data_IF_438562832983
#
_entry.id   IF_438562832983
#
_cell.length_a   1.000
_cell.length_b   1.000
_cell.length_c   1.000
_cell.angle_alpha   90.00
_cell.angle_beta   90.00
_cell.angle_gamma   90.00
#
_symmetry.space_group_name_H-M   'P 1'
#
loop_
_entity.id
_entity.type
_entity.pdbx_description
1 polymer ?
#
# COMPACT_ATOMS: atom_id res chain seq x y z
N UNK A 1 21.16 0.72 10.82
CA UNK A 1 19.89 1.20 12.03
C UNK A 1 18.96 2.48 11.44
N UNK A 2 17.72 2.26 11.01
CA UNK A 2 17.44 3.07 10.56
C UNK A 2 17.19 4.62 11.91
N UNK A 3 17.36 5.54 11.83
CA UNK A 3 16.85 6.20 13.21
C UNK A 3 15.35 6.96 13.33
N UNK A 4 15.24 7.04 12.05
CA UNK A 4 13.70 7.24 11.67
C UNK A 4 12.71 6.66 10.36
N UNK A 5 11.98 5.80 10.54
CA UNK A 5 11.12 4.91 8.99
C UNK A 5 10.57 5.67 8.29
N UNK A 6 10.52 5.63 7.01
CA UNK A 6 10.16 6.79 6.38
C UNK A 6 8.86 5.95 6.03
N UNK A 7 7.61 6.71 5.49
CA UNK A 7 6.23 6.81 5.31
C UNK A 7 5.84 6.95 3.57
N UNK A 8 4.92 6.30 3.25
CA UNK A 8 3.76 6.58 2.78
C UNK A 8 2.54 6.40 2.91
N UNK A 9 1.88 7.81 2.22
CA UNK A 9 0.67 7.67 2.74
C UNK A 9 -0.35 7.02 1.46
N UNK A 10 -1.72 6.11 2.62
CA UNK A 10 -2.99 5.54 1.79
C UNK A 10 -3.78 6.04 2.30
N UNK A 11 -5.13 6.07 1.62
CA UNK A 11 -6.10 6.34 1.79
C UNK A 11 -6.81 7.79 1.86
N UNK A 12 -5.52 9.17 1.27
CA UNK A 12 -5.67 10.22 1.41
C UNK A 12 -6.44 11.00 0.73
N UNK A 13 -7.08 10.18 -0.52
CA UNK A 13 -8.06 10.76 -1.99
C UNK A 13 -9.33 9.93 -1.75
N UNK A 14 -9.96 9.45 -0.65
CA UNK A 14 -10.97 9.14 -0.27
C UNK A 14 -12.26 10.20 -0.66
N UNK A 15 -11.67 11.12 -0.86
CA UNK A 15 -12.83 12.80 -0.77
C UNK A 15 -12.99 12.65 -2.52
N UNK A 16 -11.31 13.10 -2.89
CA UNK A 16 -11.03 13.97 -4.57
C UNK A 16 -11.76 13.17 -5.50
N UNK A 17 -12.46 13.47 -6.41
CA UNK A 17 -13.57 12.81 -7.37
C UNK A 17 -12.66 13.42 -8.49
N UNK A 18 -12.04 14.81 -9.15
CA UNK A 18 -11.48 15.26 -9.53
C UNK A 18 -10.37 15.04 -9.92
N UNK A 19 -9.93 15.83 -11.34
CA UNK A 19 -8.03 15.58 -11.44
C UNK A 19 -7.56 17.01 -10.82
N UNK A 20 -8.24 18.19 -10.40
CA UNK A 20 -8.16 19.64 -9.41
C UNK A 20 -8.00 18.59 -7.96
N UNK A 21 -9.26 17.82 -7.56
CA UNK A 21 -9.24 17.87 -6.30
C UNK A 21 -7.84 16.72 -5.61
N UNK A 22 -7.43 15.81 -6.69
CA UNK A 22 -6.23 14.74 -6.49
C UNK A 22 -5.38 15.54 -6.44
N UNK A 23 -5.13 16.86 -7.47
CA UNK A 23 -3.95 17.85 -7.15
C UNK A 23 -3.47 18.51 -5.84
N UNK A 24 -4.72 18.97 -5.63
CA UNK A 24 -4.42 19.51 -4.41
C UNK A 24 -4.39 19.12 -2.74
N UNK A 25 -5.28 17.60 -2.79
CA UNK A 25 -5.21 16.68 -1.84
C UNK A 25 -3.94 16.19 -1.79
N UNK A 26 -2.78 15.64 -2.86
CA UNK A 26 -1.82 15.36 -3.21
C UNK A 26 -0.74 16.29 -2.54
N UNK A 27 -0.93 17.39 -3.00
CA UNK A 27 0.01 18.69 -2.44
C UNK A 27 -0.20 18.80 -1.34
N UNK A 28 -1.13 18.83 -0.47
CA UNK A 28 -1.28 19.13 0.77
C UNK A 28 -0.72 17.75 1.58
N UNK A 29 -1.18 16.50 1.40
CA UNK A 29 -0.20 15.70 1.87
C UNK A 29 1.48 15.33 1.76
N UNK A 30 1.89 15.69 0.10
CA UNK A 30 3.43 16.00 0.14
C UNK A 30 4.05 16.87 1.11
N UNK A 31 3.34 17.90 1.48
CA UNK A 31 3.46 19.20 1.96
C UNK A 31 3.86 18.42 4.16
N UNK A 32 3.38 17.42 4.15
CA UNK A 32 3.18 16.66 5.63
C UNK A 32 4.72 16.05 5.18
N UNK A 33 5.90 15.83 4.69
CA UNK A 33 6.87 15.03 4.51
C UNK A 33 6.67 13.83 3.93
N UNK A 34 5.57 13.27 3.51
CA UNK A 34 5.56 11.59 3.26
C UNK A 34 6.73 11.79 2.16
N UNK A 35 7.34 10.74 2.01
CA UNK A 35 8.30 9.71 0.84
C UNK A 35 7.26 9.73 -0.05
N UNK A 36 6.41 9.08 -0.45
CA UNK A 36 5.35 8.26 -1.40
C UNK A 36 3.66 8.94 -1.38
N UNK A 37 3.08 8.68 -2.01
CA UNK A 37 1.90 8.45 -2.08
C UNK A 37 0.89 7.72 -2.85
N UNK A 38 0.55 6.55 -2.27
CA UNK A 38 -0.16 5.07 -3.00
C UNK A 38 -1.36 5.72 -2.82
N UNK A 39 -2.14 5.27 -4.18
CA UNK A 39 -3.87 5.39 -4.70
C UNK A 39 -4.41 4.71 -5.62
N UNK A 40 -5.31 4.53 -5.73
CA UNK A 40 -6.03 3.65 -6.80
C UNK A 40 -6.86 4.48 -7.80
N UNK A 41 -6.75 5.20 -8.88
CA UNK A 41 -7.21 5.78 -9.90
C UNK A 41 -8.21 4.96 -10.82
N UNK A 42 -8.59 4.14 -10.72
CA UNK A 42 -9.09 2.81 -11.63
C UNK A 42 -10.97 2.79 -11.37
N UNK A 43 -11.10 3.59 -9.95
CA UNK A 43 -12.39 3.38 -10.08
C UNK A 43 -13.37 2.15 -10.16
N UNK A 44 -14.35 2.45 -10.47
CA UNK A 44 -15.34 1.37 -10.93
C UNK A 44 -15.00 0.17 -12.29
N UNK A 45 -13.61 0.77 -12.63
CA UNK A 45 -13.24 -0.24 -14.46
C UNK A 45 -13.19 -1.64 -13.74
N UNK A 46 -13.09 -2.49 -14.80
CA UNK A 46 -13.10 -4.02 -14.48
C UNK A 46 -11.85 -4.51 -15.07
N UNK A 47 -12.04 -6.20 -14.84
CA UNK A 47 -11.02 -6.58 -15.83
C UNK A 47 -10.59 -6.03 -17.29
N UNK A 48 -11.34 -6.05 -17.74
CA UNK A 48 -10.84 -4.97 -18.94
C UNK A 48 -11.64 -3.63 -19.24
N UNK A 49 -10.81 -2.51 -18.82
CA UNK A 49 -11.20 -1.40 -18.61
C UNK A 49 -11.41 -0.75 -19.96
N UNK A 50 -12.14 0.06 -20.19
CA UNK A 50 -12.55 1.08 -21.27
C UNK A 50 -11.90 2.08 -21.57
N UNK A 51 -11.48 2.34 -22.84
CA UNK A 51 -10.49 3.41 -23.07
C UNK A 51 -11.08 4.68 -22.40
N UNK A 52 -12.37 5.00 -22.24
CA UNK A 52 -13.04 6.04 -21.09
C UNK A 52 -12.26 5.67 -19.69
N UNK A 53 -12.38 4.58 -19.42
CA UNK A 53 -11.47 4.22 -18.06
C UNK A 53 -10.09 4.99 -17.91
N UNK A 54 -9.58 4.08 -18.80
CA UNK A 54 -8.10 4.46 -18.80
C UNK A 54 -7.56 5.80 -18.72
N UNK A 55 -8.50 6.67 -19.72
CA UNK A 55 -8.37 8.11 -19.61
C UNK A 55 -8.46 8.79 -18.74
N UNK A 56 -9.39 8.93 -17.85
CA UNK A 56 -9.58 8.68 -16.34
C UNK A 56 -8.84 8.88 -15.62
N UNK A 57 -8.43 7.65 -15.77
CA UNK A 57 -6.94 6.68 -14.69
C UNK A 57 -6.01 8.07 -15.21
N UNK A 58 -5.42 8.07 -16.38
CA UNK A 58 -4.43 8.97 -16.64
C UNK A 58 -4.64 10.11 -15.88
N UNK A 59 -5.37 10.87 -16.16
CA UNK A 59 -5.90 12.11 -15.73
C UNK A 59 -5.77 12.53 -14.31
N UNK A 60 -6.04 11.64 -13.75
CA UNK A 60 -5.74 11.43 -12.05
C UNK A 60 -4.46 11.20 -11.68
N UNK A 61 -3.89 10.05 -12.27
CA UNK A 61 -2.22 10.19 -12.29
C UNK A 61 -1.25 11.37 -12.54
N UNK A 62 -2.06 11.72 -13.54
CA UNK A 62 -1.16 13.18 -14.09
C UNK A 62 -1.35 14.44 -12.67
N UNK A 63 -2.61 14.41 -12.52
CA UNK A 63 -2.85 15.76 -12.10
C UNK A 63 -2.25 15.39 -10.14
N UNK A 64 -2.06 13.90 -9.98
CA UNK A 64 -1.54 14.02 -8.49
C UNK A 64 0.15 14.54 -8.81
N UNK A 65 0.70 13.59 -10.01
CA UNK A 65 2.32 14.19 -10.45
C UNK A 65 2.36 15.48 -10.46
N UNK A 66 1.83 16.11 -10.34
CA UNK A 66 1.56 17.89 -11.34
C UNK A 66 1.83 18.36 -9.89
N UNK A 67 1.11 17.86 -8.59
CA UNK A 67 0.52 18.37 -7.10
C UNK A 67 1.75 18.14 -6.55
N UNK A 68 2.45 16.75 -6.47
CA UNK A 68 3.95 16.60 -5.79
C UNK A 68 5.08 16.98 -7.00
N UNK A 69 5.29 17.13 -7.59
CA UNK A 69 6.19 17.19 -8.24
C UNK A 69 7.29 16.08 -8.56
N UNK A 70 8.34 16.12 -8.89
CA UNK A 70 9.27 15.02 -9.26
C UNK A 70 9.77 13.98 -8.44
N UNK A 71 9.76 14.75 -7.04
CA UNK A 71 10.74 14.22 -5.88
C UNK A 71 10.10 13.18 -4.93
N UNK A 72 8.43 13.24 -5.11
CA UNK A 72 7.58 12.30 -4.44
C UNK A 72 7.21 11.20 -5.05
N UNK A 73 7.64 9.90 -4.68
CA UNK A 73 7.26 8.82 -5.26
C UNK A 73 5.94 8.41 -5.15
N UNK A 74 5.38 7.72 -6.32
CA UNK A 74 3.98 7.19 -6.95
C UNK A 74 3.79 6.23 -6.90
N UNK A 75 3.13 5.97 -5.90
CA UNK A 75 2.63 4.30 -6.37
C UNK A 75 1.55 4.20 -6.17
N UNK A 76 0.97 3.29 -7.38
CA UNK A 76 -0.48 2.82 -7.81
C UNK A 76 -0.62 1.50 -7.32
N UNK A 77 -2.19 1.52 -6.92
CA UNK A 77 -2.52 -0.23 -6.56
C UNK A 77 -3.67 0.09 -7.38
N UNK A 78 -3.58 -1.72 -8.19
CA UNK A 78 -4.55 -1.84 -9.00
C UNK A 78 -5.54 -2.81 -8.45
N UNK A 79 -5.08 -3.36 -7.46
CA UNK A 79 -6.00 -4.21 -6.51
C UNK A 79 -6.46 -5.58 -7.17
N UNK A 80 -5.77 -6.32 -8.40
CA UNK A 80 -5.79 -7.49 -9.04
C UNK A 80 -6.64 -7.40 -10.28
N UNK A 81 -6.96 -6.22 -10.41
CA UNK A 81 -8.19 -6.24 -11.42
C UNK A 81 -8.38 -6.43 -13.09
N UNK A 82 -7.15 -6.19 -13.45
CA UNK A 82 -6.89 -6.40 -14.78
C UNK A 82 -6.73 -7.76 -15.15
N UNK A 83 -6.89 -8.00 -16.86
CA UNK A 83 -6.41 -8.89 -17.37
C UNK A 83 -4.90 -8.96 -17.61
N UNK A 84 -4.20 -9.54 -18.10
CA UNK A 84 -2.61 -9.25 -18.27
C UNK A 84 -2.56 -8.52 -19.43
N UNK A 85 -3.63 -8.40 -20.30
CA UNK A 85 -3.08 -7.75 -21.80
C UNK A 85 -3.72 -6.29 -21.54
N UNK A 86 -4.27 -5.73 -20.26
CA UNK A 86 -5.09 -4.77 -20.05
C UNK A 86 -4.15 -3.83 -18.88
N UNK A 87 -3.70 -5.10 -18.21
CA UNK A 87 -2.45 -4.57 -17.04
C UNK A 87 -1.10 -3.85 -17.97
N UNK A 88 -0.51 -4.64 -18.96
CA UNK A 88 0.37 -4.29 -19.94
C UNK A 88 -0.02 -3.13 -20.49
N UNK A 89 -0.98 -2.83 -21.29
CA UNK A 89 -1.71 -1.23 -21.65
C UNK A 89 -1.56 -0.23 -21.08
N UNK A 90 -2.08 -0.20 -19.88
CA UNK A 90 -2.31 0.65 -18.53
C UNK A 90 -1.07 0.97 -18.24
N UNK A 91 -0.13 -0.05 -17.59
CA UNK A 91 1.13 0.45 -17.07
C UNK A 91 1.89 1.49 -18.47
N UNK A 92 1.65 0.63 -19.69
CA UNK A 92 2.41 1.49 -20.61
C UNK A 92 2.40 2.54 -20.52
N UNK A 93 0.96 3.39 -20.44
CA UNK A 93 0.45 4.11 -20.70
C UNK A 93 0.35 5.16 -19.71
N UNK A 94 0.77 4.42 -17.94
CA UNK A 94 1.46 5.23 -17.64
C UNK A 94 2.78 5.49 -16.97
N UNK A 95 3.64 5.03 -18.29
CA UNK A 95 5.02 5.33 -17.57
C UNK A 95 5.32 6.63 -17.88
N UNK A 96 4.91 7.59 -18.54
CA UNK A 96 5.49 9.40 -18.15
C UNK A 96 5.27 9.77 -16.87
N UNK A 97 4.31 9.66 -15.74
CA UNK A 97 4.11 9.67 -14.38
C UNK A 97 5.50 8.88 -13.98
N UNK A 98 6.58 8.38 -14.10
CA UNK A 98 7.29 7.94 -13.46
C UNK A 98 7.03 7.42 -12.18
N UNK A 99 6.23 5.94 -12.27
CA UNK A 99 5.98 5.36 -11.35
C UNK A 99 6.99 4.85 -10.18
N UNK A 100 6.66 4.80 -9.23
CA UNK A 100 7.71 4.55 -8.33
C UNK A 100 7.35 2.67 -8.35
N UNK A 101 6.22 2.30 -8.18
CA UNK A 101 5.34 0.81 -8.35
C UNK A 101 4.09 1.22 -8.88
N UNK A 102 4.07 -0.07 -9.30
CA UNK A 102 2.57 -0.64 -9.69
C UNK A 102 2.19 -2.16 -8.83
N UNK A 103 1.44 -1.99 -8.07
CA UNK A 103 0.73 -3.35 -6.96
C UNK A 103 -0.53 -3.73 -8.15
N UNK A 104 0.26 -4.62 -7.76
CA UNK A 104 -1.07 -6.07 -8.09
C UNK A 104 -1.89 -6.05 -9.28
N UNK A 105 -1.28 -5.17 -10.58
CA UNK A 105 -1.96 -5.11 -11.49
C UNK A 105 -2.97 -6.09 -11.88
N UNK A 106 -2.84 -7.19 -11.59
CA UNK A 106 -3.58 -8.88 -11.77
C UNK A 106 -3.78 -9.54 -10.79
N UNK A 107 -4.38 -10.46 -10.63
CA UNK A 107 -4.86 -11.37 -9.51
C UNK A 107 -3.77 -12.09 -9.43
N UNK A 108 -2.63 -11.50 -7.62
CA UNK A 108 -1.58 -12.37 -7.37
C UNK A 108 -1.66 -13.95 -7.49
N UNK A 109 -3.30 -14.25 -7.03
CA UNK A 109 -3.25 -16.17 -6.98
C UNK A 109 -2.58 -16.58 -8.20
N UNK A 110 -2.74 -15.86 -9.40
CA UNK A 110 -1.73 -16.99 -10.20
C UNK A 110 -0.70 -15.62 -10.82
N UNK A 111 0.62 -16.87 -10.25
CA UNK A 111 2.24 -16.70 -10.19
C UNK A 111 2.37 -16.27 -11.61
N UNK A 112 2.03 -17.28 -12.84
CA UNK A 112 2.11 -17.23 -14.27
C UNK A 112 1.75 -15.51 -14.87
N UNK A 113 -0.14 -14.92 -14.80
CA UNK A 113 0.07 -14.03 -15.48
C UNK A 113 1.05 -12.60 -14.64
N UNK A 114 0.83 -12.78 -13.50
CA UNK A 114 2.02 -11.41 -12.38
C UNK A 114 3.20 -11.78 -12.87
N UNK A 115 3.49 -12.75 -13.38
CA UNK A 115 5.40 -12.84 -13.98
C UNK A 115 5.00 -12.17 -15.47
N UNK A 116 3.80 -12.63 -15.82
CA UNK A 116 3.98 -11.76 -17.39
C UNK A 116 3.50 -10.32 -17.91
N UNK A 117 2.73 -10.12 -16.49
CA UNK A 117 3.12 -8.23 -16.38
C UNK A 117 4.27 -8.30 -15.70
N UNK A 118 4.89 -8.45 -15.10
CA UNK A 118 6.26 -7.72 -14.48
C UNK A 118 7.15 -7.84 -15.77
N UNK A 119 7.43 -8.99 -16.56
CA UNK A 119 8.25 -8.75 -17.53
C UNK A 119 7.70 -7.73 -18.73
N UNK A 120 6.89 -7.17 -18.43
CA UNK A 120 6.35 -6.36 -19.94
C UNK A 120 5.83 -5.01 -19.69
N UNK A 121 6.08 -4.68 -18.45
CA UNK A 121 5.74 -3.29 -17.82
C UNK A 121 7.10 -2.72 -17.20
N UNK A 122 7.26 -1.39 -17.52
CA UNK A 122 8.58 -0.89 -17.13
C UNK A 122 8.59 -0.48 -15.51
N UNK A 123 7.65 0.02 -14.96
CA UNK A 123 7.17 -0.01 -13.44
C UNK A 123 7.70 -1.59 -12.75
N UNK A 124 8.47 -0.80 -11.71
CA UNK A 124 8.48 -1.69 -10.01
C UNK A 124 7.50 -2.62 -10.38
N UNK A 125 7.53 -4.29 -10.38
CA UNK A 125 6.12 -4.59 -9.88
C UNK A 125 6.17 -5.27 -8.21
N UNK A 126 4.42 -4.62 -7.64
CA UNK A 126 4.76 -4.87 -5.79
C UNK A 126 3.64 -5.91 -6.45
N UNK A 127 3.67 -6.33 -4.59
CA UNK A 127 2.79 -7.46 -4.32
C UNK A 127 3.17 -8.37 -3.26
N UNK A 128 2.02 -8.83 -2.80
CA UNK A 128 2.32 -10.23 -1.65
C UNK A 128 1.47 -9.90 -0.53
N UNK A 129 0.70 -8.68 0.24
CA UNK A 129 -0.51 -8.70 0.90
C UNK A 129 -1.51 -10.16 0.84
N UNK A 130 -1.82 -10.63 -0.46
CA UNK A 130 -2.54 -11.91 -0.18
C UNK A 130 -2.24 -13.01 -0.46
N UNK A 131 -0.84 -12.83 -0.11
CA UNK A 131 0.10 -14.13 0.29
C UNK A 131 -0.05 -14.51 2.00
N UNK A 132 -0.41 -15.54 1.86
CA UNK A 132 -0.99 -15.75 3.81
C UNK A 132 0.16 -16.76 4.21
N UNK A 133 1.21 -17.13 3.50
CA UNK A 133 2.72 -18.08 3.92
C UNK A 133 3.51 -17.76 3.69
N UNK A 134 5.23 -17.83 3.67
CA UNK A 134 6.46 -17.64 3.59
C UNK A 134 6.72 -18.56 1.97
N UNK A 135 5.46 -19.83 1.76
CA UNK A 135 5.43 -20.86 1.07
C UNK A 135 5.13 -20.11 -0.11
N UNK A 136 3.96 -19.57 -0.04
CA UNK A 136 3.68 -19.10 -0.79
C UNK A 136 4.19 -17.77 -1.84
N UNK A 137 5.12 -17.17 -0.73
CA UNK A 137 5.70 -15.92 -0.76
C UNK A 137 7.24 -16.39 -1.69
N UNK A 138 7.45 -17.22 -1.21
CA UNK A 138 8.72 -17.89 -1.35
C UNK A 138 8.59 -18.42 -3.40
N UNK A 139 7.49 -19.43 -3.52
CA UNK A 139 7.27 -19.63 -4.93
C UNK A 139 6.89 -18.28 -5.97
N UNK A 140 6.23 -17.46 -5.31
CA UNK A 140 6.25 -15.96 -6.11
C UNK A 140 7.47 -15.45 -6.27
N UNK A 141 8.86 -15.63 -5.46
CA UNK A 141 9.98 -14.58 -5.54
C UNK A 141 10.38 -15.90 -6.74
N UNK A 142 10.51 -16.82 -6.65
CA UNK A 142 10.83 -17.65 -7.13
C UNK A 142 10.90 -17.42 -9.44
N UNK A 143 9.51 -16.70 -9.15
CA UNK A 143 9.39 -15.72 -10.46
C UNK A 143 10.22 -15.11 -11.36
N UNK A 144 11.41 -14.49 -10.20
CA UNK A 144 12.27 -13.42 -10.01
C UNK A 144 11.98 -11.94 -11.03
N UNK A 145 10.31 -12.23 -10.94
CA UNK A 145 9.80 -10.55 -12.14
C UNK A 145 8.73 -9.97 -10.63
N UNK A 146 9.24 -9.67 -9.11
CA UNK A 146 9.05 -8.85 -8.39
C UNK A 146 9.76 -8.18 -8.02
N UNK A 147 9.84 -6.74 -7.90
CA UNK A 147 10.74 -5.72 -7.39
C UNK A 147 10.60 -5.14 -6.13
N UNK A 148 8.91 -5.38 -5.28
CA UNK A 148 9.03 -5.17 -4.18
C UNK A 148 7.94 -6.11 -3.58
N UNK A 149 8.17 -6.66 -2.36
CA UNK A 149 7.57 -7.78 -1.59
C UNK A 149 6.77 -6.48 -0.74
N UNK A 150 5.24 -6.98 -0.75
CA UNK A 150 4.73 -6.69 0.27
C UNK A 150 3.81 -6.94 0.95
N UNK A 151 4.24 -8.21 1.90
CA UNK A 151 3.61 -9.29 2.91
C UNK A 151 2.38 -8.52 4.08
N UNK A 152 1.83 -8.75 4.32
CA UNK A 152 0.90 -7.96 5.64
C UNK A 152 1.10 -9.01 6.87
N UNK A 153 1.24 -8.24 7.53
CA UNK A 153 2.08 -8.94 9.00
C UNK A 153 1.27 -9.93 9.67
N UNK A 154 -0.24 -9.41 9.71
CA UNK A 154 -1.60 -10.41 10.04
C UNK A 154 -1.57 -11.25 9.07
N UNK A 155 -2.03 -11.17 8.16
CA UNK A 155 -2.17 -12.56 7.15
C UNK A 155 -0.83 -13.24 7.36
N UNK A 156 -0.04 -12.52 7.60
CA UNK A 156 1.29 -13.77 7.47
C UNK A 156 1.63 -14.76 8.77
N UNK A 157 0.82 -13.87 9.93
CA UNK A 157 0.89 -15.10 11.23
C UNK A 157 1.61 -14.21 11.91
N UNK A 158 1.90 -12.37 11.90
CA UNK A 158 2.14 -11.80 13.10
C UNK A 158 4.20 -11.62 12.40
N UNK A 159 5.10 -10.64 13.96
CA UNK A 159 6.19 -10.37 13.18
C UNK A 159 7.29 -11.34 13.10
N UNK A 160 7.04 -12.55 13.84
CA UNK A 160 8.35 -13.68 13.49
C UNK A 160 8.13 -14.76 12.21
N UNK A 161 6.76 -14.37 11.66
CA UNK A 161 6.84 -14.95 9.74
C UNK A 161 7.02 -13.84 9.11
N UNK A 162 6.63 -12.65 9.20
CA UNK A 162 7.01 -11.70 8.70
C UNK A 162 8.51 -11.15 8.68
N UNK A 163 9.36 -11.37 9.65
CA UNK A 163 10.68 -11.15 9.87
C UNK A 163 11.39 -12.84 8.68
N UNK A 164 10.84 -13.73 8.76
CA UNK A 164 11.64 -14.36 8.31
C UNK A 164 11.09 -14.66 6.58
N UNK A 165 10.15 -14.25 6.25
CA UNK A 165 9.85 -14.18 4.39
C UNK A 165 10.53 -12.59 4.40
N UNK A 166 11.06 -11.45 5.35
CA UNK A 166 11.54 -10.26 4.75
C UNK A 166 13.27 -10.88 4.54
N UNK A 167 13.67 -12.05 5.40
CA UNK A 167 14.71 -12.22 5.31
C UNK A 167 15.12 -13.23 4.21
N UNK A 168 14.15 -14.19 3.17
CA UNK A 168 13.84 -15.04 1.77
C UNK A 168 14.05 -13.71 0.80
N UNK A 169 12.93 -12.47 0.87
CA UNK A 169 13.47 -11.77 0.42
C UNK A 169 14.80 -10.54 -0.02
N UNK A 170 14.92 -10.71 0.82
CA UNK A 170 16.62 -9.98 1.04
C UNK A 170 17.74 -10.77 0.38
N UNK A 171 17.74 -12.13 0.49
CA UNK A 171 18.47 -13.35 0.10
C UNK A 171 18.06 -13.30 -1.84
N UNK A 172 17.50 -12.47 -2.05
CA UNK A 172 16.63 -12.40 -3.58
C UNK A 172 16.59 -10.95 -4.33
N UNK A 173 17.56 -10.01 -3.03
CA UNK A 173 17.80 -8.85 -3.34
C UNK A 173 16.15 -8.01 -3.43
N UNK A 174 15.84 -8.65 -2.75
CA UNK A 174 13.98 -7.46 -3.05
C UNK A 174 14.25 -6.93 -1.88
N UNK A 175 13.75 -5.89 -2.01
CA UNK A 175 13.17 -4.41 -0.86
C UNK A 175 12.07 -5.62 -0.33
N UNK A 176 11.35 -4.72 0.92
CA UNK A 176 10.42 -5.09 1.56
C UNK A 176 9.47 -3.72 2.16
N UNK A 177 8.01 -3.78 1.78
CA UNK A 177 7.26 -2.55 2.36
C UNK A 177 5.64 -3.28 2.45
N UNK A 178 5.93 -3.43 4.33
CA UNK A 178 4.81 -4.40 4.60
C UNK A 178 3.44 -3.51 4.49
N UNK A 179 2.11 -4.23 4.07
CA UNK A 179 0.93 -3.59 3.81
C UNK A 179 0.38 -3.18 5.32
N UNK A 180 -0.04 -2.43 5.43
CA UNK A 180 -0.59 -2.42 6.89
C UNK A 180 -2.31 -1.06 6.86
N UNK A 181 -3.22 -1.67 6.26
CA UNK A 181 -4.60 -0.58 5.96
C UNK A 181 -4.87 -0.94 7.53
N UNK A 182 -5.14 -1.39 8.63
CA UNK A 182 -5.44 -1.92 10.12
C UNK A 182 -4.76 -0.97 10.81
N UNK A 183 -5.44 -1.07 12.03
CA UNK A 183 -5.29 -0.24 13.39
C UNK A 183 -3.92 0.17 13.85
N UNK A 184 -3.94 0.44 15.12
CA UNK A 184 -2.38 1.19 15.23
C UNK A 184 -1.43 0.28 16.08
N UNK A 185 -2.65 -1.27 16.32
CA UNK A 185 -1.90 -2.27 16.84
C UNK A 185 -0.70 -2.48 15.52
N UNK A 186 -1.90 -3.28 14.70
CA UNK A 186 -0.82 -3.50 14.07
C UNK A 186 0.48 -2.77 12.79
N UNK A 187 0.55 -1.02 12.73
CA UNK A 187 1.06 -0.21 12.66
C UNK A 187 2.49 -0.19 13.59
N UNK A 188 1.94 -0.93 14.94
CA UNK A 188 2.93 -0.15 16.04
C UNK A 188 3.95 -1.50 15.95
N UNK A 189 3.84 -2.72 15.54
CA UNK A 189 4.05 -4.42 15.47
C UNK A 189 4.84 -3.73 14.16
N UNK A 190 4.54 -3.22 12.75
CA UNK A 190 5.12 -3.27 11.59
C UNK A 190 6.14 -2.31 12.01
N UNK A 191 6.00 -0.83 12.53
CA UNK A 191 7.07 0.00 12.70
C UNK A 191 8.30 -0.74 13.84
N UNK A 192 7.95 -1.89 14.51
CA UNK A 192 9.17 -2.85 15.07
C UNK A 192 9.99 -3.49 14.57
N UNK A 193 9.08 -4.53 13.28
CA UNK A 193 9.55 -5.07 12.30
C UNK A 193 10.60 -4.24 11.42
N UNK A 194 10.06 -3.34 10.91
CA UNK A 194 10.93 -2.08 10.20
C UNK A 194 12.14 -1.54 10.38
N UNK A 195 12.40 -1.68 12.22
CA UNK A 195 13.51 -0.74 12.53
C UNK A 195 14.31 -1.98 12.51
N UNK A 196 14.16 -3.59 12.14
CA UNK A 196 15.29 -4.45 12.44
C UNK A 196 15.38 -5.18 11.12
N UNK A 197 14.26 -4.59 9.98
CA UNK A 197 14.61 -4.88 8.63
C UNK A 197 15.38 -4.26 8.05
N UNK A 198 16.61 -4.97 7.22
CA UNK A 198 17.69 -4.62 6.50
C UNK A 198 17.74 -4.23 4.79
N UNK A 199 16.39 -4.85 4.36
CA UNK A 199 15.94 -4.87 3.20
C UNK A 199 14.92 -3.78 2.91
N UNK A 200 13.86 -2.96 4.27
CA UNK A 200 12.99 -2.33 4.34
C UNK A 200 13.08 -0.92 3.24
N UNK A 201 11.84 -0.60 2.77
CA UNK A 201 11.76 0.76 2.10
C UNK A 201 10.98 1.63 2.67
N UNK A 202 9.83 1.37 2.96
CA UNK A 202 8.79 2.60 3.36
C UNK A 202 7.88 2.02 3.94
N UNK A 203 7.46 2.10 5.18
CA UNK A 203 5.83 1.84 5.85
C UNK A 203 5.25 2.34 5.42
N UNK A 204 3.59 1.76 5.29
CA UNK A 204 2.17 1.95 4.77
C UNK A 204 1.88 3.08 6.20
N UNK A 205 1.07 4.06 5.89
CA UNK A 205 0.47 4.62 6.72
C UNK A 205 -1.38 5.12 6.16
N UNK A 206 -2.00 4.15 6.49
CA UNK A 206 -3.21 4.34 6.67
C UNK A 206 -4.14 5.31 7.16
N UNK A 207 -4.08 4.49 8.57
CA UNK A 207 -5.18 5.47 9.76
C UNK A 207 -5.05 7.02 9.79
N UNK A 208 -4.22 7.59 9.65
CA UNK A 208 -4.58 9.06 9.50
C UNK A 208 -5.87 9.62 8.56
N UNK A 209 -6.09 8.98 7.25
CA UNK A 209 -6.25 9.43 6.31
C UNK A 209 -8.09 8.83 6.32
N UNK A 210 -8.06 7.44 6.47
CA UNK A 210 -9.25 6.45 6.73
C UNK A 210 -9.91 6.85 8.14
N UNK A 211 -9.51 6.09 9.20
CA UNK A 211 -10.61 6.49 10.41
C UNK A 211 -9.41 7.06 11.35
N UNK A 212 -9.34 8.05 11.57
CA UNK A 212 -8.25 9.02 12.54
C UNK A 212 -8.39 8.62 14.31
N UNK A 213 -10.19 8.11 14.50
CA UNK A 213 -9.82 7.68 15.69
C UNK A 213 -9.41 6.45 16.19
N UNK A 214 -8.98 5.35 15.35
CA UNK A 214 -8.39 4.36 15.61
C UNK A 214 -6.85 4.79 16.62
N UNK A 215 -6.20 5.84 16.14
CA UNK A 215 -5.29 6.51 17.23
C UNK A 215 -5.93 6.55 18.46
N UNK A 216 -6.98 6.86 19.11
CA UNK A 216 -7.46 7.21 20.15
C UNK A 216 -7.41 5.82 21.15
N UNK A 217 -7.01 4.67 20.35
CA UNK A 217 -7.47 3.13 21.06
C UNK A 217 -6.18 2.66 22.03
N UNK A 218 -5.16 3.57 21.90
CA UNK A 218 -3.80 3.23 22.19
C UNK A 218 -3.33 4.64 23.17
N UNK A 219 -2.68 4.42 23.82
CA UNK A 219 -2.10 5.65 24.81
C UNK A 219 -1.31 6.46 23.78
N UNK A 220 -0.07 5.33 23.33
CA UNK A 220 0.81 5.91 22.32
C UNK A 220 0.95 5.74 21.02
N UNK A 221 0.16 5.51 20.18
CA UNK A 221 -0.45 5.08 18.76
C UNK A 221 0.35 5.57 18.10
N UNK A 222 1.35 4.72 16.79
CA UNK A 222 2.36 5.36 16.14
C UNK A 222 1.39 6.00 15.26
N UNK A 223 2.09 6.86 15.34
CA UNK A 223 1.73 8.48 14.24
C UNK A 223 2.88 8.99 12.92
N UNK A 224 2.46 9.15 11.95
CA UNK A 224 3.83 9.60 11.15
C UNK A 224 3.81 11.38 11.85
N UNK A 225 4.98 11.62 11.92
CA UNK A 225 5.88 13.19 11.82
C UNK A 225 6.66 13.46 10.71
N UNK A 226 6.20 14.27 10.23
CA UNK A 226 6.87 14.65 8.35
C UNK A 226 7.32 13.58 7.59
N UNK A 227 6.23 12.46 7.45
CA UNK A 227 6.19 11.79 6.35
C UNK A 227 7.03 10.41 6.98
N UNK A 228 7.54 10.41 8.75
CA UNK A 228 8.14 9.32 8.68
C UNK A 228 7.43 8.52 10.42
N UNK A 229 7.92 7.42 10.70
CA UNK A 229 7.52 6.89 12.29
C UNK A 229 8.52 7.05 12.35
N UNK A 230 8.63 7.70 14.08
CA UNK A 230 9.85 7.20 15.21
C UNK A 230 9.51 5.97 16.08
N UNK A 231 10.36 5.18 15.93
CA UNK A 231 10.43 4.07 16.80
C UNK A 231 10.99 4.01 17.93
N UNK A 232 9.50 3.33 18.79
CA UNK A 232 9.30 3.13 20.02
C UNK A 232 10.00 3.07 20.76
N UNK A 233 10.69 3.48 22.13
CA UNK A 233 11.65 2.89 22.76
C UNK A 233 11.06 2.84 24.15
N UNK A 234 9.57 2.00 24.50
CA UNK A 234 8.79 2.27 25.93
C UNK A 234 8.65 0.30 25.21
N UNK A 235 8.67 -0.39 26.57
CA UNK A 235 8.75 -1.92 26.60
C UNK A 235 7.28 -2.11 25.32
N UNK A 236 7.77 -3.35 25.13
CA UNK A 236 6.46 -4.14 24.41
C UNK A 236 6.55 -3.71 22.63
N UNK A 237 5.76 -3.46 22.35
CA UNK A 237 4.91 -2.57 20.97
C UNK A 237 5.24 -0.67 20.92
N UNK A 238 5.40 -0.31 22.46
CA UNK A 238 6.00 0.68 22.87
C UNK A 238 3.98 1.56 22.95
N UNK A 239 3.82 0.87 22.63
CA UNK A 239 1.91 1.48 22.56
C UNK A 239 1.18 1.96 23.86
N UNK A 240 1.32 1.60 25.07
CA UNK A 240 0.80 1.91 26.34
C UNK A 240 -0.37 1.13 26.39
N UNK A 241 -1.25 1.30 27.05
CA UNK A 241 -2.57 0.61 27.28
C UNK A 241 -3.45 0.68 26.52
N UNK A 242 -4.00 -0.32 25.88
CA UNK A 242 -5.29 -0.41 25.25
C UNK A 242 -6.73 0.35 25.88
N UNK A 243 -7.14 1.11 25.15
CA UNK A 243 -8.43 2.31 25.51
C UNK A 243 -9.89 1.04 25.46
N UNK A 244 -10.39 0.25 25.75
CA UNK A 244 -11.79 -0.36 25.66
C UNK A 244 -12.68 0.28 24.94
N UNK A 245 -13.18 1.34 25.91
CA UNK A 245 -14.12 2.48 26.13
C UNK A 245 -14.07 3.41 25.03
N UNK A 246 -13.27 3.47 24.24
CA UNK A 246 -12.96 4.04 22.62
C UNK A 246 -13.27 3.19 21.64
N UNK A 247 -12.88 1.44 21.96
CA UNK A 247 -13.44 0.93 21.08
C UNK A 247 -15.03 0.60 20.85
N UNK A 248 -15.60 0.31 22.46
CA UNK A 248 -16.89 0.19 23.14
C UNK A 248 -17.98 1.42 22.21
N UNK A 249 -17.05 2.73 22.12
CA UNK A 249 -17.91 3.62 21.78
C UNK A 249 -18.03 4.25 20.26
N UNK A 250 -17.45 2.84 19.09
CA UNK A 250 -17.08 2.92 17.94
C UNK A 250 -17.70 1.37 17.46
N UNK A 251 -18.71 1.10 17.63
CA UNK A 251 -19.00 -0.82 17.65
C UNK A 251 -18.77 -1.16 16.03
N UNK A 252 -18.52 -2.31 15.60
CA UNK A 252 -18.51 -2.44 14.27
C UNK A 252 -20.03 -2.29 13.37
N UNK A 253 -19.51 -1.25 12.45
CA UNK A 253 -20.27 -1.35 11.32
C UNK A 253 -19.80 -1.88 10.23
N UNK A 254 -21.17 -2.85 9.61
CA UNK A 254 -21.38 -3.77 8.53
C UNK A 254 -21.41 -2.89 7.25
N UNK A 255 -21.31 -1.64 7.44
CA UNK A 255 -21.71 -0.67 6.70
C UNK A 255 -20.44 0.38 6.51
N UNK A 256 -19.69 0.50 7.28
CA UNK A 256 -18.43 1.47 7.13
C UNK A 256 -17.19 0.91 6.35
N UNK A 257 -17.33 -0.19 5.45
CA UNK A 257 -16.31 -0.76 4.62
C UNK A 257 -15.85 0.79 3.01
N UNK A 258 -14.88 0.23 2.94
CA UNK A 258 -14.02 1.35 1.87
C UNK A 258 -15.13 1.05 0.66
N UNK A 259 -15.38 2.25 -0.41
CA UNK A 259 -16.37 2.05 -1.00
C UNK A 259 -15.77 1.04 -1.93
N UNK A 260 -14.45 1.19 -1.69
CA UNK A 260 -13.76 -0.07 -3.26
C UNK A 260 -14.26 -1.20 -3.38
N UNK A 261 -14.72 -1.67 -2.49
CA UNK A 261 -15.25 -3.48 -1.93
C UNK A 261 -16.82 -3.26 -2.50
N UNK A 262 -17.81 -1.97 -2.00
CA UNK A 262 -18.99 -1.68 -2.14
C UNK A 262 -19.55 -1.54 -3.70
N UNK A 263 -18.48 -1.37 -4.45
CA UNK A 263 -19.46 -1.35 -5.94
C UNK A 263 -19.52 -2.55 -6.83
N UNK A 264 -19.50 -3.47 -6.60
CA UNK A 264 -20.05 -4.98 -6.94
C UNK A 264 -18.58 -5.18 -7.63
N UNK A 265 -17.20 -4.48 -6.79
CA UNK A 265 -16.36 -5.30 -7.42
C UNK A 265 -16.00 -7.10 -7.34
N UNK A 266 -16.71 -7.66 -6.33
CA UNK A 266 -16.96 -9.19 -6.10
C UNK A 266 -17.40 -9.75 -6.99
N UNK A 267 -18.31 -8.82 -8.10
CA UNK A 267 -19.40 -9.69 -8.41
C UNK A 267 -18.88 -9.33 -10.20
N UNK A 268 -17.51 -9.06 -10.07
CA UNK A 268 -16.70 -8.65 -11.30
C UNK A 268 -15.78 -9.76 -11.88
N UNK A 269 -16.17 -10.57 -10.94
CA UNK A 269 -14.81 -12.16 -11.20
C UNK A 269 -15.99 -13.13 -11.40
#
# INVERSE_FOLDING_TARGET
>A
MYERLPAYANAWYGQAKTPAEMERAAAAVAAKGYRGLKFDPFGDSGRDPSASDIRKAIDLVAAVRQGVGPDVDLLIDAHGRFSVGAAVDVCRKLEPFDLYWMEEPVDPENHGALSAVGRAIPQRLATGERCTSRYLLQSLLATNEVDVLQPDLIHVGGILEAKKIAAIADAAYIPVSFHNPFGPVATAAAVQLDACTANFVMQESFCEYDIPMRFDLLDHAPKPVGGHYDIPERPGLGVGEFRPEVALAHPFDPDAFLPLFRSGWAERF
#
